data_IF_802110198913
#
_entry.id   IF_802110198913
#
_cell.length_a   1.000
_cell.length_b   1.000
_cell.length_c   1.000
_cell.angle_alpha   90.00
_cell.angle_beta   90.00
_cell.angle_gamma   90.00
#
_symmetry.space_group_name_H-M   'P 1'
#
loop_
_entity.id
_entity.type
_entity.pdbx_description
1 polymer ?
#
# COMPACT_ATOMS: atom_id res chain seq x y z
N UNK A 1 -5.95 30.63 -66.37
CA UNK A 1 -6.88 30.54 -66.78
C UNK A 1 -8.15 30.09 -67.18
N UNK A 2 -9.54 30.82 -66.88
CA UNK A 2 -10.89 29.75 -66.51
C UNK A 2 -11.21 28.92 -67.79
N UNK A 3 -12.62 28.46 -67.72
CA UNK A 3 -13.41 28.52 -66.74
C UNK A 3 -14.52 27.14 -66.30
N UNK A 4 -15.45 28.00 -65.43
CA UNK A 4 -16.90 27.19 -65.02
C UNK A 4 -17.52 27.22 -66.04
N UNK A 5 -18.41 25.91 -66.16
CA UNK A 5 -19.96 26.01 -66.76
C UNK A 5 -21.15 24.91 -67.14
N UNK A 6 -21.82 24.61 -65.83
CA UNK A 6 -22.81 24.29 -65.96
C UNK A 6 -24.06 23.61 -67.32
N UNK A 7 -24.19 22.48 -67.01
CA UNK A 7 -25.64 22.07 -67.64
C UNK A 7 -26.06 20.43 -67.26
N UNK A 8 -26.65 20.20 -66.51
CA UNK A 8 -28.11 19.49 -66.30
C UNK A 8 -28.68 18.74 -67.22
N UNK A 9 -28.53 17.18 -67.29
CA UNK A 9 -29.81 16.62 -67.34
C UNK A 9 -30.48 15.60 -65.40
N UNK A 10 -31.29 16.02 -65.86
CA UNK A 10 -32.15 15.65 -64.67
C UNK A 10 -33.03 14.15 -65.63
N UNK A 11 -33.06 13.00 -65.14
CA UNK A 11 -34.40 11.98 -65.45
C UNK A 11 -34.80 11.62 -64.00
N UNK A 12 -35.98 11.79 -63.24
CA UNK A 12 -36.68 11.27 -62.17
C UNK A 12 -36.90 9.92 -62.12
N UNK A 13 -36.09 9.54 -60.66
CA UNK A 13 -36.78 8.14 -60.22
C UNK A 13 -37.33 8.61 -58.61
N UNK A 14 -38.45 7.80 -58.67
CA UNK A 14 -39.51 8.27 -57.88
C UNK A 14 -38.68 8.35 -56.00
N UNK A 15 -39.81 9.35 -55.34
CA UNK A 15 -38.66 9.08 -53.68
C UNK A 15 -39.10 8.05 -52.86
N UNK A 16 -37.80 7.36 -52.56
CA UNK A 16 -38.10 6.30 -51.49
C UNK A 16 -38.95 7.13 -50.64
N UNK A 17 -39.81 5.99 -50.00
CA UNK A 17 -40.50 6.64 -48.30
C UNK A 17 -39.33 7.26 -47.21
N UNK A 18 -39.56 8.53 -47.34
CA UNK A 18 -38.65 8.67 -46.20
C UNK A 18 -39.69 7.61 -44.86
N UNK A 19 -38.22 6.78 -44.12
CA UNK A 19 -38.11 6.41 -43.30
C UNK A 19 -37.97 7.57 -42.06
N UNK A 20 -39.37 7.72 -41.62
CA UNK A 20 -39.25 8.72 -40.12
C UNK A 20 -38.06 7.99 -39.01
N UNK A 21 -36.43 8.12 -39.32
CA UNK A 21 -36.08 8.22 -38.06
C UNK A 21 -36.79 8.90 -36.80
N UNK A 22 -37.50 8.31 -36.24
CA UNK A 22 -38.20 8.51 -35.03
C UNK A 22 -36.76 8.36 -33.65
N UNK A 23 -35.55 9.37 -33.69
CA UNK A 23 -35.17 9.44 -32.62
C UNK A 23 -35.71 9.08 -31.39
N UNK A 24 -36.07 7.51 -31.07
CA UNK A 24 -36.24 6.99 -29.69
C UNK A 24 -35.36 7.66 -28.97
N UNK A 25 -35.61 9.01 -28.09
CA UNK A 25 -34.91 8.74 -26.81
C UNK A 25 -34.92 7.39 -26.03
N UNK A 26 -34.04 6.88 -26.28
CA UNK A 26 -33.55 5.57 -24.98
C UNK A 26 -33.12 6.56 -24.29
N UNK A 27 -33.71 6.54 -22.74
CA UNK A 27 -32.84 7.04 -21.45
C UNK A 27 -31.86 6.23 -21.51
N UNK A 28 -30.29 6.97 -22.08
CA UNK A 28 -29.43 6.39 -21.35
C UNK A 28 -29.57 5.31 -20.12
N UNK A 29 -29.33 4.55 -20.13
CA UNK A 29 -29.02 3.62 -19.05
C UNK A 29 -28.44 4.49 -18.03
N UNK A 30 -28.37 4.65 -16.82
CA UNK A 30 -27.89 5.15 -15.91
C UNK A 30 -26.58 3.70 -15.83
N UNK A 31 -25.73 3.89 -16.66
CA UNK A 31 -24.29 2.81 -16.38
C UNK A 31 -23.01 3.74 -16.48
N UNK A 32 -22.36 4.06 -16.08
CA UNK A 32 -21.49 4.61 -15.48
C UNK A 32 -21.46 6.42 -14.98
N UNK A 33 -22.59 6.35 -14.11
CA UNK A 33 -22.15 7.62 -12.87
C UNK A 33 -21.21 5.94 -12.09
N UNK A 34 -20.28 6.10 -11.60
CA UNK A 34 -19.45 5.76 -10.64
C UNK A 34 -20.21 5.26 -9.59
N UNK A 35 -21.01 4.09 -9.24
CA UNK A 35 -21.85 3.42 -7.93
C UNK A 35 -21.23 4.42 -6.67
N UNK A 36 -21.93 5.21 -5.83
CA UNK A 36 -21.49 6.06 -5.05
C UNK A 36 -21.35 4.76 -4.02
N UNK A 37 -21.40 3.27 -4.15
CA UNK A 37 -21.71 2.50 -3.05
C UNK A 37 -20.47 1.30 -2.78
N UNK A 38 -19.11 1.56 -4.44
CA UNK A 38 -17.97 1.05 -3.97
C UNK A 38 -17.67 1.39 -2.22
N UNK A 39 -17.57 -0.14 -1.77
CA UNK A 39 -17.38 -0.24 -0.48
C UNK A 39 -16.16 0.51 0.38
N UNK A 40 -15.67 0.56 1.88
CA UNK A 40 -14.66 1.13 2.13
C UNK A 40 -13.33 1.57 1.41
N UNK A 41 -12.81 2.25 0.74
CA UNK A 41 -11.86 2.26 0.00
C UNK A 41 -10.22 2.65 0.86
N UNK A 42 -9.53 2.06 1.05
CA UNK A 42 -8.23 1.74 2.08
C UNK A 42 -7.52 1.88 0.64
N UNK A 43 -6.41 2.75 1.69
CA UNK A 43 -4.53 3.09 0.85
C UNK A 43 -4.14 2.91 1.79
N UNK A 44 -2.65 2.16 1.76
CA UNK A 44 -1.98 1.92 2.51
C UNK A 44 -0.35 2.29 2.04
N UNK A 45 -0.08 3.23 3.05
CA UNK A 45 1.35 3.82 2.80
C UNK A 45 2.84 3.29 3.85
N UNK A 46 3.50 2.46 3.18
CA UNK A 46 4.87 2.64 4.08
C UNK A 46 5.97 2.58 3.52
N UNK A 47 6.29 3.72 3.87
CA UNK A 47 7.60 4.50 3.09
C UNK A 47 8.39 4.55 4.43
N UNK A 48 9.72 5.13 3.91
CA UNK A 48 10.89 5.32 5.25
C UNK A 48 12.30 4.14 6.21
N UNK A 49 11.82 3.42 4.85
CA UNK A 49 13.01 2.37 5.33
C UNK A 49 13.85 2.37 4.28
N UNK A 50 13.86 3.04 3.75
CA UNK A 50 15.06 3.17 2.63
C UNK A 50 15.61 4.47 2.79
N UNK A 51 14.53 5.61 3.16
CA UNK A 51 14.89 6.88 3.28
C UNK A 51 15.91 7.09 4.65
N UNK A 52 15.42 6.20 5.61
CA UNK A 52 16.17 6.45 6.71
C UNK A 52 17.90 5.75 6.98
N UNK A 53 18.26 5.42 5.39
CA UNK A 53 19.48 5.25 5.11
C UNK A 53 21.02 6.64 5.78
N UNK A 54 22.24 5.85 6.22
CA UNK A 54 23.18 7.33 6.54
C UNK A 54 23.24 7.76 5.34
N UNK A 55 23.43 9.07 5.48
CA UNK A 55 24.05 10.03 4.06
C UNK A 55 25.71 9.31 3.57
N UNK A 56 25.91 9.27 3.18
CA UNK A 56 27.40 8.92 2.20
C UNK A 56 27.33 7.01 1.77
N UNK A 57 26.02 6.61 1.95
CA UNK A 57 26.26 4.95 1.99
C UNK A 57 25.18 4.21 0.74
N UNK A 58 24.34 4.26 0.97
CA UNK A 58 22.87 3.82 -0.33
C UNK A 58 22.63 4.51 -1.71
N UNK A 59 23.32 5.75 -1.25
CA UNK A 59 22.13 6.86 -2.13
C UNK A 59 20.48 6.91 -2.09
N UNK A 60 20.35 6.40 -0.89
CA UNK A 60 18.80 6.09 -0.87
C UNK A 60 18.33 6.87 0.41
N UNK A 61 18.76 7.89 1.21
CA UNK A 61 18.78 8.58 1.90
C UNK A 61 18.09 9.98 1.54
N UNK A 62 17.09 10.11 1.95
CA UNK A 62 16.08 11.51 2.29
C UNK A 62 16.30 11.89 3.68
N UNK A 63 17.00 12.99 3.95
CA UNK A 63 17.09 13.79 5.05
C UNK A 63 15.58 14.03 6.09
N UNK A 64 15.39 13.93 7.15
CA UNK A 64 14.50 13.37 7.61
C UNK A 64 13.47 14.64 7.34
N UNK A 65 13.93 16.07 7.59
CA UNK A 65 12.72 17.21 7.53
C UNK A 65 12.42 17.14 5.94
N UNK A 66 13.08 16.70 4.85
CA UNK A 66 12.82 16.58 3.25
C UNK A 66 11.64 15.26 3.48
N UNK A 67 11.87 14.50 4.09
CA UNK A 67 10.98 13.13 4.13
C UNK A 67 9.83 13.81 4.88
N UNK A 68 9.80 14.18 6.26
CA UNK A 68 8.53 14.88 6.43
C UNK A 68 7.81 15.60 5.61
N UNK A 69 8.55 16.55 4.99
CA UNK A 69 7.54 17.12 4.12
C UNK A 69 6.76 16.60 3.04
N UNK A 70 7.89 15.85 1.90
CA UNK A 70 7.20 14.95 1.23
C UNK A 70 6.14 13.82 1.61
N UNK A 71 6.11 13.14 2.69
CA UNK A 71 5.58 12.36 3.27
C UNK A 71 3.76 13.05 3.60
N UNK A 72 3.84 14.45 4.30
CA UNK A 72 2.89 14.81 4.05
C UNK A 72 2.07 15.47 2.73
N UNK A 73 3.01 16.04 1.84
CA UNK A 73 2.41 16.32 0.47
C UNK A 73 2.09 15.26 -0.27
N UNK A 74 2.58 13.38 -0.10
CA UNK A 74 1.53 12.35 -0.40
C UNK A 74 0.46 12.12 0.01
N UNK A 75 0.21 11.99 1.55
CA UNK A 75 -0.91 12.12 2.12
C UNK A 75 -1.78 13.20 1.90
N UNK A 76 -0.95 14.55 1.32
CA UNK A 76 -2.54 15.88 0.91
C UNK A 76 -2.98 15.52 -0.45
N UNK A 77 -1.93 14.72 -1.38
CA UNK A 77 -2.03 14.67 -2.49
C UNK A 77 -3.46 14.47 -2.80
N UNK A 78 -3.97 15.66 -4.22
CA UNK A 78 -5.26 15.71 -4.47
C UNK A 78 -5.40 13.92 -5.29
N UNK A 79 -4.28 13.54 -5.95
CA UNK A 79 -4.55 11.89 -6.67
C UNK A 79 -4.56 10.88 -5.11
N UNK A 80 -4.04 10.68 -4.47
CA UNK A 80 -4.65 9.83 -3.39
C UNK A 80 -5.95 10.32 -2.73
N UNK A 81 -5.73 11.30 -2.74
CA UNK A 81 -7.12 11.65 -1.36
C UNK A 81 -8.53 11.61 -2.48
N UNK A 82 -8.11 11.23 -3.73
CA UNK A 82 -9.59 11.44 -5.03
C UNK A 82 -10.10 9.61 -4.50
N UNK A 83 -11.65 10.23 -4.79
CA UNK A 83 -12.85 9.13 -3.82
C UNK A 83 -12.95 8.75 -2.24
N UNK A 84 -11.78 10.01 -1.67
CA UNK A 84 -12.32 9.99 -0.04
C UNK A 84 -11.74 8.51 0.53
N UNK A 85 -10.25 8.17 0.39
CA UNK A 85 -9.96 7.09 0.66
C UNK A 85 -9.82 7.28 1.99
N UNK A 86 -10.00 6.06 2.76
CA UNK A 86 -8.97 5.99 4.19
C UNK A 86 -7.44 5.86 3.95
N UNK A 87 -6.89 6.15 4.36
CA UNK A 87 -5.19 6.50 4.49
C UNK A 87 -4.86 5.82 5.48
N UNK A 88 -4.32 4.36 5.52
CA UNK A 88 -3.17 4.08 6.24
C UNK A 88 -1.70 3.83 6.44
N UNK A 89 -1.69 5.14 7.17
CA UNK A 89 -0.49 5.71 7.09
C UNK A 89 1.04 4.68 8.07
N UNK A 90 1.81 3.83 7.50
CA UNK A 90 2.37 3.00 8.39
C UNK A 90 3.56 3.11 8.47
N UNK A 91 4.21 3.28 9.72
CA UNK A 91 5.81 3.66 10.24
C UNK A 91 6.72 2.77 9.51
N UNK A 92 7.82 3.06 9.07
CA UNK A 92 8.79 1.68 8.76
C UNK A 92 9.34 0.84 9.63
N UNK A 93 9.44 -0.56 9.76
CA UNK A 93 9.89 -1.41 10.42
C UNK A 93 11.15 -1.00 11.10
N UNK A 94 11.53 -1.82 12.29
CA UNK A 94 12.38 -1.29 12.94
C UNK A 94 13.64 -2.18 12.27
N UNK A 95 15.08 -1.78 12.77
CA UNK A 95 15.89 -2.52 11.91
C UNK A 95 16.75 -3.69 13.16
N UNK A 96 17.38 -4.11 12.68
CA UNK A 96 18.57 -5.10 13.57
C UNK A 96 19.66 -4.69 13.09
N UNK A 97 20.26 -3.48 13.46
CA UNK A 97 21.39 -2.66 13.46
C UNK A 97 22.65 -3.57 13.69
N UNK A 98 22.67 -4.41 14.63
CA UNK A 98 23.76 -5.30 14.90
C UNK A 98 23.77 -6.20 13.63
N UNK A 99 23.27 -6.92 13.08
CA UNK A 99 22.82 -7.73 11.97
C UNK A 99 22.84 -6.50 10.83
N UNK A 100 22.91 -5.67 10.61
CA UNK A 100 23.45 -5.05 9.49
C UNK A 100 24.62 -4.43 9.67
N UNK A 101 24.88 -4.34 10.64
CA UNK A 101 26.45 -4.06 10.41
C UNK A 101 27.34 -4.48 9.85
N UNK A 102 26.96 -6.36 10.72
CA UNK A 102 27.61 -7.65 9.76
C UNK A 102 27.75 -7.68 8.64
N UNK A 103 26.23 -7.50 8.63
CA UNK A 103 26.14 -7.60 6.26
C UNK A 103 27.06 -6.84 5.59
N UNK A 104 26.43 -5.41 6.20
CA UNK A 104 26.84 -4.51 5.44
C UNK A 104 28.77 -4.15 5.33
N UNK A 105 29.39 -4.43 6.79
CA UNK A 105 30.83 -4.43 6.70
C UNK A 105 31.29 -5.65 6.02
N UNK A 106 30.49 -6.53 5.54
CA UNK A 106 30.91 -8.05 4.69
C UNK A 106 30.68 -7.47 3.52
N UNK A 107 29.40 -6.73 2.98
CA UNK A 107 29.59 -6.53 1.86
C UNK A 107 30.62 -5.12 1.44
N UNK A 108 31.47 -4.96 2.26
CA UNK A 108 32.48 -3.89 1.58
C UNK A 108 31.69 -2.45 2.02
N UNK A 109 31.33 -2.62 2.64
CA UNK A 109 30.28 -0.84 3.26
C UNK A 109 31.40 -0.61 4.42
N UNK A 110 32.36 0.78 4.32
CA UNK A 110 32.84 1.78 5.32
C UNK A 110 31.92 1.56 6.13
N UNK A 111 30.62 1.52 6.41
CA UNK A 111 30.03 1.70 8.07
C UNK A 111 28.76 1.00 7.44
N UNK A 112 28.01 0.51 8.50
CA UNK A 112 25.98 0.66 8.95
C UNK A 112 25.53 1.62 7.92
N UNK A 113 24.78 1.26 6.79
CA UNK A 113 23.86 1.78 5.92
C UNK A 113 22.28 2.26 6.96
N UNK A 114 22.24 1.74 8.19
CA UNK A 114 21.25 1.93 8.77
C UNK A 114 21.50 2.04 10.36
N UNK A 115 21.02 2.56 11.24
CA UNK A 115 21.28 3.01 12.84
C UNK A 115 19.12 2.55 13.23
N UNK A 116 19.60 2.17 14.24
CA UNK A 116 17.88 1.74 15.29
C UNK A 116 17.69 3.02 15.42
N UNK A 117 18.59 4.24 15.65
CA UNK A 117 18.00 5.43 16.19
C UNK A 117 17.69 6.19 15.21
N UNK A 118 18.12 5.99 14.02
CA UNK A 118 17.32 7.00 12.43
C UNK A 118 16.88 6.44 12.42
N UNK A 119 16.09 5.04 12.11
CA UNK A 119 15.27 4.31 11.56
C UNK A 119 13.76 5.21 12.60
N UNK A 120 13.97 4.74 14.28
CA UNK A 120 13.09 5.26 14.77
C UNK A 120 12.87 6.87 14.76
N UNK A 121 13.47 7.86 14.08
CA UNK A 121 13.21 8.93 14.06
C UNK A 121 12.50 8.64 12.69
N UNK A 122 12.86 8.24 11.80
CA UNK A 122 11.64 8.49 10.61
C UNK A 122 9.99 7.86 11.12
N UNK A 123 10.28 6.29 11.92
CA UNK A 123 9.22 6.37 13.08
C UNK A 123 8.32 7.49 13.64
N UNK A 124 8.80 8.22 13.91
CA UNK A 124 8.37 9.15 14.96
C UNK A 124 7.84 10.08 13.50
N UNK A 125 8.36 10.44 12.52
CA UNK A 125 7.64 11.42 11.64
C UNK A 125 6.51 11.08 11.20
N UNK A 126 6.29 9.81 10.97
CA UNK A 126 5.15 9.08 10.61
C UNK A 126 3.86 9.06 12.13
N UNK A 127 4.92 8.94 13.27
CA UNK A 127 3.54 9.31 13.88
C UNK A 127 3.14 10.51 14.54
N UNK A 128 3.69 11.50 14.14
CA UNK A 128 4.03 13.36 14.29
C UNK A 128 2.75 13.18 12.89
N UNK A 129 2.92 13.00 12.02
CA UNK A 129 1.82 13.26 10.69
C UNK A 129 0.84 12.88 10.89
N UNK A 130 0.81 11.24 11.62
CA UNK A 130 -0.77 11.04 11.31
C UNK A 130 -1.17 11.59 12.67
N UNK A 131 -0.54 12.11 13.69
CA UNK A 131 -1.39 12.66 14.85
C UNK A 131 -1.92 13.90 14.70
N UNK A 132 -1.32 14.59 13.46
CA UNK A 132 -1.77 15.87 13.07
C UNK A 132 -2.84 15.53 12.22
N UNK A 133 -3.41 14.70 11.84
CA UNK A 133 -3.83 14.62 10.05
C UNK A 133 -5.51 14.39 10.86
N UNK A 134 -6.39 14.65 9.53
CA UNK A 134 -7.63 14.35 9.47
C UNK A 134 -8.01 12.58 9.95
N UNK A 135 -9.05 12.35 10.37
CA UNK A 135 -10.22 11.17 10.60
C UNK A 135 -10.06 10.12 9.17
N UNK A 136 -9.36 10.87 8.20
CA UNK A 136 -9.43 9.76 7.40
C UNK A 136 -8.06 9.51 6.70
N UNK A 137 -6.88 9.88 7.91
CA UNK A 137 -5.49 8.90 8.04
C UNK A 137 -5.31 8.39 9.58
N UNK A 138 -5.18 6.71 9.18
CA UNK A 138 -5.55 6.25 10.57
C UNK A 138 -3.80 5.38 10.41
N UNK A 139 -3.34 5.51 11.77
CA UNK A 139 -1.90 5.42 11.99
C UNK A 139 -1.86 3.52 12.09
N UNK A 140 -0.78 3.15 11.44
CA UNK A 140 -0.08 1.47 11.67
C UNK A 140 1.37 1.80 12.14
N UNK A 141 1.58 1.52 13.20
CA UNK A 141 3.07 1.40 14.19
C UNK A 141 3.18 0.20 14.10
N UNK A 142 3.84 -0.13 12.80
CA UNK A 142 4.67 -0.98 12.90
C UNK A 142 5.83 -1.09 13.30
N UNK A 143 6.34 -0.46 13.99
CA UNK A 143 7.54 0.18 14.18
C UNK A 143 6.93 -0.66 15.77
N UNK A 144 6.49 -0.07 16.32
CA UNK A 144 6.21 -0.53 18.00
C UNK A 144 5.63 -1.82 17.66
N UNK A 145 4.94 -2.46 16.70
CA UNK A 145 4.51 -3.57 17.03
C UNK A 145 5.35 -4.76 16.72
N UNK A 146 6.29 -4.27 15.93
CA UNK A 146 7.79 -5.30 15.90
C UNK A 146 8.65 -5.61 17.04
N UNK A 147 8.55 -4.21 17.72
CA UNK A 147 9.90 -4.05 18.64
C UNK A 147 8.84 -4.78 20.13
N UNK A 148 7.85 -4.71 20.14
CA UNK A 148 7.21 -5.53 21.52
C UNK A 148 6.92 -6.45 20.96
N UNK A 149 7.16 -7.36 19.79
CA UNK A 149 6.99 -8.35 18.97
C UNK A 149 8.35 -9.34 19.68
N UNK A 150 9.43 -8.42 19.38
CA UNK A 150 10.53 -8.63 19.35
C UNK A 150 11.14 -8.73 21.13
N UNK A 151 10.87 -7.74 21.85
CA UNK A 151 11.07 -7.94 23.35
C UNK A 151 10.45 -9.09 23.94
N UNK A 152 8.88 -9.54 23.28
CA UNK A 152 8.25 -10.24 24.22
C UNK A 152 9.00 -12.25 24.02
N UNK A 153 9.82 -11.68 22.78
CA UNK A 153 10.73 -12.96 22.73
C UNK A 153 12.13 -12.90 23.42
N UNK A 154 12.49 -11.80 24.02
CA UNK A 154 13.37 -11.72 24.61
C UNK A 154 13.53 -11.29 25.89
N UNK A 155 13.05 -12.80 26.34
CA UNK A 155 13.02 -12.62 28.17
C UNK A 155 13.75 -12.13 29.23
N UNK A 156 15.20 -11.84 28.86
CA UNK A 156 16.16 -10.94 29.81
C UNK A 156 15.99 -9.16 29.12
N UNK A 157 15.63 -8.97 28.35
CA UNK A 157 15.54 -7.60 27.92
C UNK A 157 14.89 -6.89 29.03
N UNK A 158 15.29 -5.47 29.20
CA UNK A 158 14.91 -4.55 29.96
C UNK A 158 15.01 -3.53 29.15
N UNK A 159 13.51 -3.02 28.77
CA UNK A 159 13.43 -1.62 28.31
C UNK A 159 14.25 -0.41 29.18
N UNK A 160 15.27 0.38 28.64
CA UNK A 160 15.74 1.15 29.31
C UNK A 160 16.86 2.38 29.05
N UNK A 161 17.93 1.25 28.37
CA UNK A 161 19.13 2.00 28.08
C UNK A 161 20.03 2.26 26.34
N UNK A 162 18.65 1.52 25.88
CA UNK A 162 19.19 1.42 24.38
C UNK A 162 17.81 0.80 23.64
N UNK A 163 18.19 0.60 21.99
CA UNK A 163 16.94 -0.22 21.38
C UNK A 163 17.18 -1.33 21.19
N UNK A 164 16.43 -2.31 21.84
CA UNK A 164 16.50 -3.82 21.26
C UNK A 164 17.05 -3.75 19.57
N UNK A 165 18.69 -4.62 19.18
CA UNK A 165 18.89 -4.62 18.13
C UNK A 165 19.97 -3.17 17.99
N UNK A 166 20.35 -2.49 18.62
CA UNK A 166 20.79 -1.25 18.19
C UNK A 166 22.23 -2.03 19.04
N UNK A 167 23.36 -1.24 18.72
CA UNK A 167 25.25 -2.32 18.89
C UNK A 167 24.85 -1.71 19.96
N UNK A 168 24.37 -0.90 20.10
CA UNK A 168 24.12 -0.09 22.45
C UNK A 168 23.43 -1.02 22.83
N UNK A 169 22.88 -1.89 22.69
CA UNK A 169 22.19 -2.87 23.29
C UNK A 169 22.72 -4.33 23.62
N UNK A 170 23.33 -4.41 22.82
CA UNK A 170 24.61 -5.49 22.97
C UNK A 170 24.00 -6.90 22.31
N UNK A 171 22.69 -6.82 22.25
CA UNK A 171 21.82 -8.12 21.34
C UNK A 171 20.76 -8.15 20.44
N UNK A 172 20.73 -8.44 19.99
CA UNK A 172 19.68 -8.54 18.62
C UNK A 172 17.98 -8.72 19.27
N UNK A 173 17.83 -9.94 20.33
CA UNK A 173 17.08 -10.71 20.83
C UNK A 173 15.98 -11.21 19.48
N UNK A 174 14.71 -10.97 20.25
CA UNK A 174 13.56 -11.21 18.82
C UNK A 174 13.65 -10.73 17.42
N UNK A 175 14.96 -9.69 17.37
CA UNK A 175 14.80 -9.30 16.17
C UNK A 175 15.22 -9.90 15.07
N UNK A 176 16.26 -10.82 15.58
CA UNK A 176 17.19 -12.19 14.64
C UNK A 176 15.91 -13.07 14.22
N UNK A 177 14.83 -13.09 14.70
CA UNK A 177 13.82 -13.96 13.50
C UNK A 177 12.64 -13.32 13.13
N UNK A 178 12.73 -11.86 13.12
CA UNK A 178 11.34 -11.04 12.85
C UNK A 178 12.04 -10.16 11.52
N UNK A 179 13.60 -9.95 11.17
CA UNK A 179 14.32 -9.57 10.49
C UNK A 179 15.50 -10.31 10.49
N UNK A 180 15.44 -11.28 9.16
CA UNK A 180 16.56 -12.18 9.11
C UNK A 180 17.94 -11.89 8.33
N UNK A 181 17.80 -10.62 7.70
CA UNK A 181 18.50 -9.40 6.96
C UNK A 181 19.11 -8.26 7.73
N UNK A 182 18.08 -8.31 8.98
CA UNK A 182 18.10 -7.11 9.53
C UNK A 182 17.42 -6.15 8.89
N UNK A 183 17.04 -5.99 8.20
CA UNK A 183 15.78 -5.23 7.24
C UNK A 183 14.40 -5.79 6.91
N UNK A 184 14.41 -6.74 6.18
CA UNK A 184 13.16 -7.30 5.52
C UNK A 184 12.56 -7.90 6.56
N UNK A 185 11.01 -8.17 6.57
CA UNK A 185 10.30 -8.89 7.96
C UNK A 185 10.19 -10.11 7.63
N UNK A 186 10.32 -11.27 8.12
CA UNK A 186 10.11 -12.64 8.17
C UNK A 186 8.84 -12.49 7.80
N UNK A 187 8.08 -13.74 7.91
CA UNK A 187 7.09 -14.49 7.46
C UNK A 187 5.87 -14.80 9.07
N UNK A 188 6.92 -14.07 10.68
CA UNK A 188 6.37 -13.58 11.17
C UNK A 188 5.95 -12.77 11.60
N UNK A 189 6.61 -11.75 11.43
CA UNK A 189 6.89 -10.19 11.75
C UNK A 189 5.29 -9.71 10.39
N UNK A 190 5.48 -10.31 8.56
CA UNK A 190 4.38 -10.00 8.13
C UNK A 190 3.13 -10.49 8.91
N UNK A 191 3.08 -11.58 10.16
CA UNK A 191 2.13 -11.66 10.18
C UNK A 191 1.30 -10.86 11.33
N UNK A 192 2.60 -10.34 12.26
CA UNK A 192 2.31 -9.07 12.95
C UNK A 192 1.66 -8.05 12.15
N UNK A 193 2.47 -7.49 11.24
CA UNK A 193 1.89 -6.43 10.34
C UNK A 193 0.61 -6.73 9.80
N UNK A 194 0.52 -7.82 9.49
CA UNK A 194 -1.33 -8.15 9.11
C UNK A 194 -2.52 -7.91 9.74
N UNK A 195 -1.82 -8.60 11.51
CA UNK A 195 -2.87 -8.17 12.37
C UNK A 195 -3.00 -6.36 13.02
N UNK A 196 -2.38 -6.01 12.93
CA UNK A 196 -1.90 -4.64 13.32
C UNK A 196 -3.63 -3.64 12.05
N UNK A 197 -2.71 -4.32 10.51
CA UNK A 197 -3.49 -3.48 9.57
C UNK A 197 -4.92 -4.15 9.59
N UNK A 198 -5.46 -4.97 9.91
CA UNK A 198 -6.61 -6.05 10.23
C UNK A 198 -7.30 -5.77 11.12
N UNK A 199 -6.89 -4.82 12.50
CA UNK A 199 -7.50 -4.11 13.25
C UNK A 199 -8.40 -2.69 12.72
N UNK A 200 -7.13 -2.20 11.93
CA UNK A 200 -7.69 -0.81 11.18
C UNK A 200 -8.45 -0.34 10.05
N UNK A 201 -8.73 -1.52 9.48
CA UNK A 201 -9.50 -2.32 7.79
C UNK A 201 -10.97 -2.04 8.59
N UNK A 202 -11.21 -2.82 10.08
CA UNK A 202 -12.66 -3.07 10.07
C UNK A 202 -12.82 -4.16 9.91
N UNK A 203 -13.98 -5.08 10.77
CA UNK A 203 -14.35 -6.69 10.53
C UNK A 203 -14.86 -7.14 9.41
N UNK A 204 -15.27 -6.15 8.11
CA UNK A 204 -16.14 -6.35 7.01
C UNK A 204 -14.82 -6.99 6.40
N UNK A 205 -13.62 -6.56 6.10
CA UNK A 205 -12.18 -7.42 6.00
C UNK A 205 -12.07 -8.32 6.52
N UNK A 206 -12.51 -9.06 7.93
CA UNK A 206 -12.12 -10.03 8.22
C UNK A 206 -12.85 -11.60 7.79
N UNK A 207 -13.54 -11.48 7.07
CA UNK A 207 -14.13 -12.68 6.83
C UNK A 207 -14.50 -12.71 5.28
N UNK A 208 -13.18 -13.32 4.46
CA UNK A 208 -13.31 -14.04 3.42
C UNK A 208 -13.13 -15.55 4.12
N UNK A 209 -12.73 -15.81 5.18
CA UNK A 209 -11.90 -17.13 5.05
C UNK A 209 -13.36 -17.98 5.79
N UNK A 210 -14.30 -17.15 6.99
CA UNK A 210 -15.67 -17.36 7.21
C UNK A 210 -16.84 -17.33 6.77
N UNK A 211 -16.11 -16.58 5.54
CA UNK A 211 -17.65 -16.13 4.39
C UNK A 211 -18.76 -17.87 4.13
N UNK A 212 -19.89 -17.18 4.64
CA UNK A 212 -21.01 -18.30 3.87
C UNK A 212 -20.41 -18.37 2.62
N UNK A 213 -22.03 -19.14 2.14
CA UNK A 213 -21.61 -19.78 0.90
C UNK A 213 -21.85 -18.50 -0.12
N UNK A 214 -22.86 -17.92 0.23
CA UNK A 214 -23.13 -16.07 -0.36
C UNK A 214 -22.52 -15.18 -0.26
N UNK A 215 -21.66 -15.19 0.58
CA UNK A 215 -20.32 -14.21 0.65
C UNK A 215 -20.47 -13.66 -0.62
N UNK A 216 -20.54 -11.86 -0.98
CA UNK A 216 -19.99 -11.76 -2.22
C UNK A 216 -18.97 -10.51 -1.72
N UNK A 217 -17.20 -10.68 -1.83
CA UNK A 217 -16.18 -10.75 -1.63
C UNK A 217 -16.24 -8.74 -1.99
N UNK A 218 -16.20 -7.74 -1.37
CA UNK A 218 -16.51 -6.76 -1.48
C UNK A 218 -15.63 -6.37 -2.87
N UNK A 219 -16.04 -5.61 -3.49
CA UNK A 219 -15.45 -5.47 -4.77
C UNK A 219 -14.21 -4.99 -4.94
N UNK A 220 -13.12 -5.35 -4.59
CA UNK A 220 -11.48 -4.87 -4.55
C UNK A 220 -10.68 -5.48 -5.75
N UNK A 221 -9.64 -4.57 -5.68
CA UNK A 221 -8.66 -4.77 -6.89
C UNK A 221 -7.40 -5.40 -6.29
N UNK A 222 -7.84 -6.58 -5.79
CA UNK A 222 -6.59 -7.67 -5.89
C UNK A 222 -7.35 -8.81 -7.17
N UNK A 223 -6.29 -9.38 -7.65
CA UNK A 223 -6.98 -10.19 -8.33
C UNK A 223 -6.99 -11.42 -7.89
N UNK A 224 -8.03 -12.16 -7.22
CA UNK A 224 -8.25 -13.06 -6.36
C UNK A 224 -7.79 -14.50 -7.31
N UNK A 225 -6.42 -14.76 -7.09
CA UNK A 225 -6.21 -15.52 -7.73
C UNK A 225 -6.04 -17.17 -7.18
N UNK A 226 -6.28 -16.82 -5.64
CA UNK A 226 -7.24 -18.25 -5.07
C UNK A 226 -8.53 -18.74 -5.61
N UNK A 227 -9.07 -18.25 -6.21
CA UNK A 227 -10.36 -18.50 -7.13
C UNK A 227 -9.92 -19.60 -8.56
N UNK A 228 -8.80 -18.76 -9.03
CA UNK A 228 -8.41 -19.28 -10.28
C UNK A 228 -7.71 -20.93 -10.01
N UNK A 229 -7.01 -21.52 -8.82
CA UNK A 229 -6.32 -22.30 -8.18
C UNK A 229 -7.59 -23.59 -7.54
N UNK A 230 -9.06 -22.80 -7.95
CA UNK A 230 -9.91 -23.88 -7.02
C UNK A 230 -11.00 -24.23 -8.22
N UNK A 231 -10.69 -23.57 -9.38
CA UNK A 231 -11.64 -23.77 -10.61
C UNK A 231 -11.07 -25.11 -11.18
N UNK A 232 -10.32 -26.03 -10.78
CA UNK A 232 -10.09 -26.80 -11.67
C UNK A 232 -10.02 -28.15 -10.53
N UNK A 233 -10.94 -28.68 -10.44
CA UNK A 233 -11.77 -30.00 -10.05
C UNK A 233 -11.37 -30.69 -11.70
N UNK A 234 -11.03 -31.58 -11.99
CA UNK A 234 -10.80 -32.38 -13.37
C UNK A 234 -12.52 -32.97 -13.50
N UNK A 235 -12.86 -32.20 -14.67
CA UNK A 235 -13.86 -33.38 -14.96
C UNK A 235 -13.82 -34.74 -15.43
N UNK A 236 -14.07 -35.88 -14.35
CA UNK A 236 -13.89 -37.14 -14.44
C UNK A 236 -15.46 -37.40 -15.24
N UNK A 237 -15.64 -37.64 -16.95
CA UNK A 237 -16.67 -38.08 -17.18
C UNK A 237 -16.90 -39.67 -16.68
N UNK A 238 -18.29 -39.64 -16.69
CA UNK A 238 -18.61 -40.95 -15.99
C UNK A 238 -18.91 -42.29 -17.37
#
# INVERSE_FOLDING_TARGET
MLPNAFASYRTSSPPRPARKSTILYSPLAPCFLPQESLGQRSQLILLGANNACLPGTTGQTVELSQYKAYLEAIVSSPALRAHSPTIILCTPPPVDEIRLTELDLASGWESVTRTSENTAAYAQAVRDIAAAADEKIVLVDLFAALMERAMSMTPDWKAGEAILGSVKSGTRGGLEKLLPDGIHVSGEAYRVFYEVVAEKIGGEWRDERNAEKDYEPPSWVFPSYWRAARAEEPYIPS
#
